data_IF_751749937625
#
_entry.id   IF_751749937625
#
_cell.length_a   1.000
_cell.length_b   1.000
_cell.length_c   1.000
_cell.angle_alpha   90.00
_cell.angle_beta   90.00
_cell.angle_gamma   90.00
#
_symmetry.space_group_name_H-M   'P 1'
#
loop_
_entity.id
_entity.type
_entity.pdbx_description
1 polymer ?
#
# COMPACT_ATOMS: atom_id res chain seq x y z
N UNK A 1 67.71 12.56 3.40
CA UNK A 1 66.27 12.88 4.45
C UNK A 1 65.76 14.44 3.68
N UNK A 2 64.30 14.15 3.23
CA UNK A 2 63.04 13.43 3.99
C UNK A 2 62.69 13.64 2.93
N UNK A 3 61.26 12.42 2.99
CA UNK A 3 60.54 11.62 2.01
C UNK A 3 58.88 12.67 2.61
N UNK A 4 58.09 12.90 1.94
CA UNK A 4 56.92 13.60 2.40
C UNK A 4 56.13 12.55 1.63
N UNK A 5 55.66 11.85 2.79
CA UNK A 5 54.33 11.04 2.58
C UNK A 5 53.10 11.86 2.84
N UNK A 6 52.54 12.07 1.40
CA UNK A 6 51.17 12.79 1.40
C UNK A 6 49.81 11.20 1.75
N UNK A 7 49.02 11.78 3.11
CA UNK A 7 48.48 10.79 3.25
C UNK A 7 46.67 10.86 2.66
N UNK A 8 46.61 9.90 1.80
CA UNK A 8 45.25 9.60 1.51
C UNK A 8 44.28 9.28 2.40
N UNK A 9 43.02 10.33 2.79
CA UNK A 9 41.89 9.48 3.82
C UNK A 9 41.35 9.24 2.64
N UNK A 10 40.40 8.14 2.45
CA UNK A 10 39.22 7.72 2.58
C UNK A 10 38.56 7.95 3.71
N UNK A 11 37.66 8.65 3.23
CA UNK A 11 36.02 9.06 3.75
C UNK A 11 35.31 7.79 3.35
N UNK A 12 34.88 6.83 4.04
CA UNK A 12 34.31 5.42 3.85
C UNK A 12 32.64 6.33 4.10
N UNK A 13 31.97 6.87 3.34
CA UNK A 13 30.44 6.88 3.40
C UNK A 13 30.00 5.67 3.85
N UNK A 14 29.42 5.74 5.68
CA UNK A 14 28.82 4.58 5.76
C UNK A 14 26.70 5.36 5.20
N UNK A 15 27.03 3.93 3.98
CA UNK A 15 25.49 4.42 3.84
C UNK A 15 24.88 3.42 4.92
N UNK A 16 23.74 4.41 5.63
CA UNK A 16 22.79 3.41 6.31
C UNK A 16 21.56 2.79 5.70
N UNK A 17 21.86 1.42 5.58
CA UNK A 17 20.80 0.66 5.34
C UNK A 17 19.34 1.02 6.39
N UNK A 18 18.07 1.44 5.47
CA UNK A 18 17.28 1.47 6.65
C UNK A 18 16.96 -0.25 6.95
N UNK A 19 16.95 -0.28 8.23
CA UNK A 19 16.57 -1.52 8.99
C UNK A 19 15.20 -2.41 8.11
N UNK A 20 15.71 -3.32 7.81
CA UNK A 20 14.21 -3.98 7.46
C UNK A 20 13.40 -4.42 8.59
N UNK A 21 12.24 -3.93 8.50
CA UNK A 21 11.57 -3.93 9.29
C UNK A 21 10.75 -5.47 9.96
N UNK A 22 10.99 -5.89 10.86
CA UNK A 22 10.99 -6.97 11.49
C UNK A 22 9.47 -7.72 11.35
N UNK A 23 8.91 -8.56 10.43
CA UNK A 23 8.01 -9.09 9.89
C UNK A 23 7.55 -9.69 11.24
N UNK A 24 8.42 -10.44 12.00
CA UNK A 24 7.83 -11.21 13.47
C UNK A 24 6.77 -10.17 14.23
N UNK A 25 7.25 -8.87 14.06
CA UNK A 25 6.20 -8.17 15.18
C UNK A 25 5.10 -8.03 15.01
N UNK A 26 4.66 -7.72 13.33
CA UNK A 26 3.99 -7.57 13.03
C UNK A 26 2.51 -8.47 13.13
N UNK A 27 2.69 -10.03 13.32
CA UNK A 27 2.09 -10.77 13.83
C UNK A 27 1.29 -10.62 15.27
N UNK A 28 2.58 -9.87 16.00
CA UNK A 28 2.01 -9.89 17.28
C UNK A 28 1.12 -9.14 17.90
N UNK A 29 1.50 -7.84 16.70
CA UNK A 29 0.49 -6.61 17.23
C UNK A 29 -0.95 -6.87 16.81
N UNK A 30 -1.89 -6.27 17.87
CA UNK A 30 -3.36 -5.97 17.35
C UNK A 30 -3.90 -5.17 16.24
N UNK A 31 -4.91 -5.25 15.87
CA UNK A 31 -5.63 -4.12 14.61
C UNK A 31 -5.42 -3.01 15.22
N UNK A 32 -5.71 -3.02 16.23
CA UNK A 32 -5.43 -0.84 17.21
C UNK A 32 -4.34 -0.73 17.03
N UNK A 33 -3.58 -1.46 17.27
CA UNK A 33 -2.03 -0.75 17.33
C UNK A 33 -1.51 -0.75 15.81
N UNK A 34 -1.85 -1.91 14.71
CA UNK A 34 -1.30 -1.87 13.83
C UNK A 34 -2.23 -0.23 12.61
N UNK A 35 -3.38 0.18 12.99
CA UNK A 35 -4.18 1.24 12.50
C UNK A 35 -3.22 2.48 13.35
N UNK A 36 -3.09 2.27 14.49
CA UNK A 36 -2.28 3.57 15.24
C UNK A 36 -1.12 3.29 14.53
N UNK A 37 -0.18 2.65 13.93
CA UNK A 37 1.37 2.87 13.69
C UNK A 37 1.08 3.09 12.19
N UNK A 38 0.18 2.98 11.44
CA UNK A 38 -0.03 2.68 9.97
C UNK A 38 0.94 3.80 9.26
N UNK A 39 1.18 4.74 9.74
CA UNK A 39 1.64 5.80 8.64
C UNK A 39 2.98 5.41 8.79
N UNK A 40 3.99 4.55 9.64
CA UNK A 40 5.18 4.36 10.05
C UNK A 40 5.41 2.74 10.11
N UNK A 41 4.37 2.03 9.40
CA UNK A 41 4.71 0.40 9.50
C UNK A 41 4.97 0.81 7.77
N UNK A 42 5.71 -0.61 7.71
CA UNK A 42 5.71 -1.43 5.88
C UNK A 42 4.08 -1.66 5.08
N UNK A 43 4.02 -1.36 3.92
CA UNK A 43 2.45 -1.50 3.30
C UNK A 43 1.96 -2.58 3.38
N UNK A 44 3.00 -4.18 3.64
CA UNK A 44 2.32 -4.79 3.93
C UNK A 44 1.76 -5.20 5.13
N UNK A 45 1.68 -4.16 6.44
CA UNK A 45 0.91 -4.06 7.38
C UNK A 45 -0.84 -3.77 7.06
N UNK A 46 -0.85 -2.97 6.02
CA UNK A 46 -1.90 -2.48 6.05
C UNK A 46 -2.84 -3.82 5.11
N UNK A 47 -2.44 -4.44 4.20
CA UNK A 47 -2.51 -5.64 3.86
C UNK A 47 -2.78 -6.99 4.90
N UNK A 48 -1.75 -6.60 6.10
CA UNK A 48 -2.25 -7.63 7.29
C UNK A 48 -3.45 -7.19 7.79
N UNK A 49 -3.80 -6.21 7.99
CA UNK A 49 -5.14 -5.37 8.93
C UNK A 49 -6.39 -5.89 8.23
N UNK A 50 -6.26 -5.49 6.80
CA UNK A 50 -7.16 -5.63 5.66
C UNK A 50 -7.83 -7.10 5.44
N UNK A 51 -6.75 -8.18 5.80
CA UNK A 51 -7.13 -9.65 6.16
C UNK A 51 -8.09 -9.73 7.65
N UNK A 52 -7.68 -9.20 8.17
CA UNK A 52 -7.90 -9.37 9.57
C UNK A 52 -9.50 -8.66 9.73
N UNK A 53 -9.45 -7.76 9.34
CA UNK A 53 -10.74 -7.20 9.41
C UNK A 53 -11.94 -8.39 8.16
N UNK A 54 -11.41 -8.33 7.16
CA UNK A 54 -12.48 -9.19 6.68
C UNK A 54 -12.64 -10.54 6.86
N UNK A 55 -11.88 -11.15 7.89
CA UNK A 55 -12.32 -12.39 8.35
C UNK A 55 -13.33 -11.81 9.65
N UNK A 56 -13.33 -10.59 10.33
CA UNK A 56 -14.27 -10.18 11.03
C UNK A 56 -15.37 -10.11 10.72
N UNK A 57 -15.53 -9.85 9.55
CA UNK A 57 -17.02 -9.76 8.59
C UNK A 57 -16.84 -7.96 8.69
N UNK A 58 -15.72 -7.30 8.93
CA UNK A 58 -15.68 -5.83 8.87
C UNK A 58 -14.85 -5.91 7.10
N UNK A 59 -15.90 -6.10 6.57
CA UNK A 59 -15.13 -5.58 5.06
C UNK A 59 -15.26 -4.39 4.21
N UNK A 60 -15.86 -3.59 4.59
CA UNK A 60 -15.70 -1.66 4.17
C UNK A 60 -14.24 -1.38 4.73
N UNK A 61 -14.00 -1.48 5.96
CA UNK A 61 -12.96 -1.25 7.11
C UNK A 61 -11.80 -2.20 6.39
N UNK A 62 -11.49 -3.25 5.86
CA UNK A 62 -10.83 -4.44 5.19
C UNK A 62 -10.71 -3.43 3.60
N UNK A 63 -11.54 -2.99 2.94
CA UNK A 63 -10.89 -2.39 1.89
C UNK A 63 -10.22 -1.03 1.77
N UNK A 64 -10.60 -0.39 2.72
CA UNK A 64 -10.23 1.35 2.96
C UNK A 64 -9.03 0.82 3.25
N UNK A 65 -8.41 -0.06 3.84
CA UNK A 65 -6.86 -0.57 4.69
C UNK A 65 -6.60 -1.29 3.20
N UNK A 66 -6.80 -2.13 2.73
CA UNK A 66 -6.00 -2.59 1.50
C UNK A 66 -5.91 -1.71 0.26
N UNK A 67 -6.60 -0.62 0.02
CA UNK A 67 -6.52 0.53 -1.19
C UNK A 67 -5.30 1.45 -0.13
N UNK A 68 -5.44 1.62 0.99
CA UNK A 68 -4.20 2.44 1.83
C UNK A 68 -3.05 1.83 1.19
N UNK A 69 -2.97 -0.06 1.49
CA UNK A 69 -1.58 -0.68 1.46
C UNK A 69 -1.74 -0.66 0.22
N UNK A 70 -2.20 -0.57 -0.83
CA UNK A 70 -2.23 -0.84 -1.86
C UNK A 70 -1.38 0.22 -2.90
N UNK A 71 -2.34 1.73 -2.47
CA UNK A 71 -1.55 3.24 -2.81
C UNK A 71 0.12 3.05 -2.01
N UNK A 72 0.12 2.74 -0.87
CA UNK A 72 1.21 2.92 -0.35
C UNK A 72 2.36 1.71 -0.75
N UNK A 73 2.31 1.02 -1.32
CA UNK A 73 3.05 0.17 -2.14
C UNK A 73 3.64 -0.05 -3.19
N UNK A 74 2.40 0.87 -3.70
CA UNK A 74 2.50 1.31 -5.45
C UNK A 74 3.81 2.32 -5.16
N UNK A 75 3.53 3.14 -4.29
CA UNK A 75 4.72 4.46 -4.19
C UNK A 75 5.80 3.90 -3.65
N UNK A 76 5.96 2.74 -2.75
CA UNK A 76 7.29 2.45 -2.29
C UNK A 76 7.67 1.64 -3.81
N UNK A 77 7.39 1.05 -3.81
CA UNK A 77 8.15 -0.14 -5.55
C UNK A 77 8.39 1.31 -6.50
N UNK A 78 7.53 2.05 -7.04
CA UNK A 78 7.82 3.49 -7.82
C UNK A 78 8.78 4.21 -7.45
N UNK A 79 9.21 4.60 -6.14
CA UNK A 79 9.88 5.27 -5.95
C UNK A 79 11.79 4.59 -5.85
N UNK A 80 11.60 3.31 -5.11
CA UNK A 80 12.76 2.37 -5.13
C UNK A 80 13.49 2.25 -6.27
N UNK A 81 12.35 2.31 -7.54
CA UNK A 81 12.88 1.36 -8.84
C UNK A 81 13.42 -0.06 -8.82
N UNK A 82 14.81 -0.10 -9.48
CA UNK A 82 15.48 -1.73 -9.41
C UNK A 82 16.04 -2.54 -7.97
N UNK A 83 15.59 -1.05 -7.04
CA UNK A 83 16.16 -1.77 -5.81
C UNK A 83 14.61 -2.45 -4.80
N UNK A 84 13.41 -2.21 -5.70
CA UNK A 84 12.39 -2.75 -4.97
C UNK A 84 11.54 -4.06 -5.61
N UNK A 85 12.50 -5.38 -6.04
CA UNK A 85 12.36 -6.26 -6.66
C UNK A 85 12.01 -7.61 -5.99
N UNK A 86 12.10 -7.40 -4.34
CA UNK A 86 11.18 -8.01 -3.55
C UNK A 86 10.09 -7.47 -3.20
N UNK A 87 9.91 -6.50 -3.05
CA UNK A 87 8.76 -5.46 -2.59
C UNK A 87 7.84 -5.64 -4.19
N UNK A 88 8.47 -5.79 -5.03
CA UNK A 88 7.22 -6.36 -6.40
C UNK A 88 6.56 -7.63 -6.42
N UNK A 89 7.49 -8.86 -5.70
CA UNK A 89 6.92 -10.15 -5.55
C UNK A 89 6.52 -9.94 -3.87
N UNK A 90 6.37 -9.43 -2.93
CA UNK A 90 5.37 -9.41 -2.03
C UNK A 90 4.27 -8.67 -2.69
N UNK A 91 4.24 -7.74 -3.08
CA UNK A 91 3.18 -6.98 -3.65
C UNK A 91 1.91 -7.53 -3.94
N UNK A 92 2.45 -8.51 -5.37
CA UNK A 92 2.11 -9.56 -5.85
C UNK A 92 1.11 -10.81 -5.04
N UNK A 93 2.16 -11.21 -4.33
CA UNK A 93 1.34 -12.37 -3.47
C UNK A 93 0.32 -11.47 -2.69
N UNK A 94 0.36 -10.62 -1.93
CA UNK A 94 -0.41 -9.78 -1.06
C UNK A 94 -1.99 -9.32 -1.56
N UNK A 95 -1.58 -8.75 -2.52
CA UNK A 95 -2.14 -8.64 -3.86
C UNK A 95 -3.91 -9.50 -4.44
N UNK A 96 -2.50 -10.85 -4.24
CA UNK A 96 -3.32 -12.50 -4.83
C UNK A 96 -3.97 -12.95 -3.54
N UNK A 97 -3.17 -13.01 -2.05
CA UNK A 97 -4.14 -13.53 -1.25
C UNK A 97 -4.68 -12.91 -0.81
N UNK A 98 -4.98 -11.48 -0.84
CA UNK A 98 -5.43 -10.50 0.20
C UNK A 98 -6.82 -9.85 -0.72
N UNK A 99 -6.10 -8.93 -1.30
CA UNK A 99 -6.48 -8.32 -2.50
C UNK A 99 -7.45 -8.62 -3.21
N UNK A 100 -7.38 -9.69 -3.67
CA UNK A 100 -8.69 -10.54 -4.74
C UNK A 100 -9.99 -10.49 -3.46
N UNK A 101 -9.62 -11.29 -2.88
CA UNK A 101 -10.80 -11.75 -1.43
C UNK A 101 -11.90 -10.00 -1.10
N UNK A 102 -10.75 -8.97 -0.93
CA UNK A 102 -11.26 -8.19 -0.26
C UNK A 102 -11.79 -7.50 -1.49
N UNK A 103 -11.28 -7.59 -2.77
CA UNK A 103 -11.69 -6.61 -4.01
C UNK A 103 -13.39 -7.64 -4.14
N UNK A 104 -13.64 -8.67 -4.25
CA UNK A 104 -14.40 -9.94 -4.27
C UNK A 104 -15.58 -9.04 -3.73
N UNK A 105 -15.23 -8.62 -2.65
CA UNK A 105 -16.51 -8.28 -1.45
C UNK A 105 -16.96 -6.53 -1.56
N UNK A 106 -15.92 -5.92 -1.88
CA UNK A 106 -16.31 -4.31 -2.09
C UNK A 106 -16.76 -4.39 -3.11
N UNK A 107 -16.58 -4.89 -4.51
CA UNK A 107 -17.36 -4.85 -5.63
C UNK A 107 -18.70 -4.97 -5.68
N UNK A 108 -19.36 -5.84 -4.33
CA UNK A 108 -20.24 -6.13 -4.24
C UNK A 108 -21.37 -4.84 -4.13
N UNK A 109 -20.81 -3.61 -3.64
CA UNK A 109 -21.18 -2.20 -3.86
C UNK A 109 -20.80 -1.44 -4.24
N UNK A 110 -21.19 -0.96 -5.52
CA UNK A 110 -20.02 0.25 -6.18
C UNK A 110 -20.17 1.61 -5.18
N UNK A 111 -20.91 1.91 -4.47
CA UNK A 111 -20.49 3.13 -3.52
C UNK A 111 -19.88 2.92 -2.18
N UNK A 112 -19.87 1.43 -2.09
CA UNK A 112 -18.92 1.08 -0.77
C UNK A 112 -17.47 1.16 -1.58
N UNK A 113 -17.25 0.79 -2.66
CA UNK A 113 -16.08 0.07 -3.75
C UNK A 113 -15.59 2.03 -3.21
N UNK A 114 -16.36 2.91 -4.20
CA UNK A 114 -15.48 3.97 -4.66
C UNK A 114 -15.49 4.68 -3.38
N UNK A 115 -16.00 4.89 -2.28
CA UNK A 115 -15.85 5.21 -0.46
C UNK A 115 -14.45 4.75 -0.39
N UNK A 116 -14.21 3.61 0.01
CA UNK A 116 -12.79 2.27 0.06
C UNK A 116 -11.89 3.38 -0.61
N UNK A 117 -11.71 3.74 -1.50
CA UNK A 117 -10.78 4.24 -2.59
C UNK A 117 -10.53 5.63 -2.39
N UNK A 118 -11.51 6.47 -1.97
CA UNK A 118 -11.58 7.70 -1.55
C UNK A 118 -10.95 7.57 -0.20
N UNK A 119 -11.59 7.08 0.60
CA UNK A 119 -10.72 7.16 2.12
C UNK A 119 -9.35 6.69 1.91
N UNK A 120 -8.57 5.82 1.38
CA UNK A 120 -7.55 5.73 1.08
C UNK A 120 -6.88 6.85 0.74
N UNK A 121 -7.27 7.96 -0.36
CA UNK A 121 -6.89 8.64 -0.79
C UNK A 121 -6.46 9.90 0.60
N UNK A 122 -7.50 10.07 0.85
CA UNK A 122 -7.64 11.36 2.37
C UNK A 122 -6.79 10.70 3.33
N UNK A 123 -6.88 9.51 3.54
CA UNK A 123 -6.06 9.02 4.95
C UNK A 123 -4.69 9.11 4.31
N UNK A 124 -4.18 8.83 2.97
CA UNK A 124 -2.50 9.07 2.49
C UNK A 124 -2.30 10.83 2.64
N UNK A 125 -3.28 11.56 2.25
CA UNK A 125 -3.14 12.66 2.13
C UNK A 125 -2.98 13.64 3.75
N UNK A 126 -3.90 12.98 4.54
CA UNK A 126 -3.78 13.05 5.78
C UNK A 126 -2.47 12.59 6.94
N UNK A 127 -1.96 11.91 6.69
CA UNK A 127 -0.76 11.25 7.00
C UNK A 127 0.63 11.60 6.52
N UNK A 128 1.52 11.38 7.49
CA UNK A 128 2.84 11.26 6.45
C UNK A 128 2.98 9.74 6.54
N UNK A 129 4.62 9.66 5.80
CA UNK A 129 4.61 8.07 5.11
C UNK A 129 6.40 8.12 6.01
N UNK A 130 6.62 7.19 6.80
CA UNK A 130 7.50 6.85 7.64
C UNK A 130 8.65 6.23 6.67
N UNK A 131 7.64 5.39 5.57
CA UNK A 131 8.78 4.15 4.72
C UNK A 131 8.99 4.95 3.60
N UNK A 132 8.49 5.98 2.88
CA UNK A 132 8.78 6.16 1.74
C UNK A 132 8.52 8.05 1.74
N UNK A 133 9.79 8.75 1.42
CA UNK A 133 9.04 10.35 1.43
C UNK A 133 8.75 11.15 0.21
N UNK A 134 6.88 11.70 1.26
CA UNK A 134 6.51 12.09 0.16
C UNK A 134 7.08 13.22 -0.59
N UNK A 135 7.58 13.91 0.19
CA UNK A 135 8.60 15.37 -0.45
C UNK A 135 9.16 14.94 -1.45
N UNK A 136 10.07 13.95 -1.34
CA UNK A 136 11.45 13.53 -2.40
C UNK A 136 11.11 12.67 -3.14
N UNK A 137 9.74 12.47 -3.36
CA UNK A 137 9.40 11.48 -4.70
C UNK A 137 7.85 11.97 -4.76
N UNK A 138 7.58 13.06 -4.58
CA UNK A 138 6.57 13.97 -4.89
C UNK A 138 5.46 13.98 -6.09
N UNK A 139 6.67 13.60 -7.20
CA UNK A 139 5.69 13.20 -8.47
C UNK A 139 6.04 11.97 -8.70
N UNK A 140 6.14 10.82 -8.58
CA UNK A 140 6.04 9.43 -8.14
C UNK A 140 4.62 9.51 -7.53
N UNK A 141 4.95 10.39 -6.02
CA UNK A 141 3.53 9.91 -4.91
C UNK A 141 2.31 10.52 -5.83
N UNK A 142 2.21 11.71 -6.31
CA UNK A 142 1.09 12.03 -7.47
C UNK A 142 0.80 10.86 -9.17
N UNK A 143 1.73 10.31 -9.29
CA UNK A 143 1.45 9.61 -10.71
C UNK A 143 0.60 8.14 -10.07
N UNK A 144 0.84 7.74 -8.84
CA UNK A 144 0.43 7.02 -8.08
C UNK A 144 -1.06 6.93 -7.40
N UNK A 145 -1.26 8.39 -6.80
CA UNK A 145 -2.60 8.83 -6.95
C UNK A 145 -3.69 8.95 -7.63
N UNK A 146 -3.27 9.52 -8.85
CA UNK A 146 -4.24 9.46 -10.12
C UNK A 146 -3.97 8.42 -10.73
N UNK A 147 -3.56 7.60 -10.68
CA UNK A 147 -3.59 5.90 -10.96
C UNK A 147 -5.09 5.40 -10.19
N UNK A 148 -4.82 5.74 -8.59
CA UNK A 148 -6.09 5.49 -8.07
C UNK A 148 -7.51 6.20 -8.18
N UNK A 149 -7.32 7.39 -8.67
CA UNK A 149 -8.16 8.67 -9.14
C UNK A 149 -9.18 7.79 -10.46
N UNK A 150 -8.12 7.38 -11.33
CA UNK A 150 -8.30 6.77 -12.41
C UNK A 150 -9.30 6.03 -12.47
N UNK A 151 -9.18 5.16 -11.50
CA UNK A 151 -9.82 3.58 -11.26
C UNK A 151 -11.12 3.75 -10.49
N UNK A 152 -11.00 5.21 -9.55
CA UNK A 152 -12.71 5.73 -9.31
C UNK A 152 -13.45 5.72 -10.40
N UNK A 153 -12.72 6.53 -11.69
CA UNK A 153 -13.45 7.08 -11.85
C UNK A 153 -13.98 6.20 -13.22
N UNK A 154 -13.32 5.35 -13.33
CA UNK A 154 -13.50 4.00 -14.65
C UNK A 154 -14.75 2.95 -13.56
N UNK A 155 -14.79 2.77 -12.23
CA UNK A 155 -15.41 2.40 -11.64
C UNK A 155 -16.99 2.81 -11.62
N UNK A 156 -16.83 4.57 -11.45
CA UNK A 156 -18.27 5.30 -11.55
C UNK A 156 -18.73 5.32 -13.14
N UNK A 157 -18.00 5.19 -14.19
CA UNK A 157 -18.43 5.15 -15.42
C UNK A 157 -18.64 3.53 -15.87
N UNK A 158 -18.89 2.79 -14.78
CA UNK A 158 -19.14 1.45 -15.30
C UNK A 158 -19.69 0.89 -14.15
N UNK A 159 -20.49 1.83 -13.27
CA UNK A 159 -21.76 2.09 -11.98
C UNK A 159 -22.47 0.95 -12.35
N UNK A 160 -23.41 0.84 -13.82
CA UNK A 160 -24.54 0.27 -13.99
C UNK A 160 -24.15 -1.42 -14.33
N UNK A 161 -23.29 -1.36 -15.11
CA UNK A 161 -22.54 -2.52 -15.48
C UNK A 161 -21.84 -3.62 -14.26
N UNK A 162 -20.94 -3.03 -13.36
CA UNK A 162 -20.44 -3.84 -12.47
C UNK A 162 -21.42 -5.03 -12.03
N UNK A 163 -23.00 -4.36 -11.53
CA UNK A 163 -23.67 -5.72 -10.77
C UNK A 163 -24.24 -6.31 -11.62
N UNK A 164 -24.23 -6.52 -12.94
CA UNK A 164 -24.68 -7.00 -13.74
C UNK A 164 -23.84 -8.07 -14.23
N UNK A 165 -22.47 -7.72 -14.72
CA UNK A 165 -21.24 -8.47 -14.78
C UNK A 165 -20.86 -9.18 -14.32
N UNK A 166 -21.22 -8.91 -12.46
CA UNK A 166 -21.22 -9.61 -11.06
C UNK A 166 -22.46 -11.14 -10.95
N UNK A 167 -23.32 -10.42 -11.62
CA UNK A 167 -24.36 -11.78 -11.59
C UNK A 167 -23.78 -12.62 -12.33
N UNK A 168 -23.82 -11.98 -13.69
CA UNK A 168 -23.72 -12.94 -14.81
C UNK A 168 -21.99 -14.04 -14.68
N UNK A 169 -21.67 -13.76 -13.86
CA UNK A 169 -20.13 -14.59 -13.04
C UNK A 169 -20.99 -15.35 -11.82
N UNK A 170 -21.82 -15.09 -11.65
CA UNK A 170 -22.66 -16.11 -10.18
C UNK A 170 -22.25 -15.24 -9.09
N UNK A 171 -21.40 -13.95 -8.83
CA UNK A 171 -21.00 -13.04 -7.48
C UNK A 171 -21.69 -12.76 -6.98
N UNK A 172 -21.82 -11.74 -5.99
CA UNK A 172 -23.48 -11.61 -4.95
C UNK A 172 -23.08 -9.65 -5.20
N UNK A 173 -24.04 -9.27 -5.44
CA UNK A 173 -24.68 -7.87 -5.20
C UNK A 173 -25.22 -7.78 -3.65
N UNK A 174 -24.28 -6.42 -3.11
CA UNK A 174 -24.95 -6.31 -1.57
C UNK A 174 -25.34 -5.01 -1.31
#
# INVERSE_FOLDING_TARGET
>A
MKRMLLSLLFATAMVAAAPAQDVDGLEAMSNTEIEAQASDLHPAALYVLSSRLLAEGRGQEAANWMYAGQLRYRFLISAENDAASNEGVLFSALSEQVGRPVNEYIAGDVDEWIAAMNWALDWDAANDNGVTSKTEHAEVLEAVRSGLEGLIADVEANRDTIPQEREANGLENR
#
